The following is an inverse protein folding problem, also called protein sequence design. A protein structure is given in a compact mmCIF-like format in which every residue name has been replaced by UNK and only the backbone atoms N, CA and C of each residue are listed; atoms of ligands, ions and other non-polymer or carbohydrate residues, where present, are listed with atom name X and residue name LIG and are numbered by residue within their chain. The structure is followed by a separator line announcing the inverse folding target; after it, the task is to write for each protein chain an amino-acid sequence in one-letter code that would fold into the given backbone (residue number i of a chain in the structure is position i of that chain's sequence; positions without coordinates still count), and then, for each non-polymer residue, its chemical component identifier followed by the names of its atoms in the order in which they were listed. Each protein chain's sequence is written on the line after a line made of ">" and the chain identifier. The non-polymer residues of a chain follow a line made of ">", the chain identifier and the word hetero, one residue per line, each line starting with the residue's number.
data_IF_433293519044
#
_entry.id   IF_433293519044
#
_cell.length_a   1.000
_cell.length_b   1.000
_cell.length_c   1.000
_cell.angle_alpha   90.00
_cell.angle_beta   90.00
_cell.angle_gamma   90.00
#
_symmetry.space_group_name_H-M   'P 1'
#
loop_
_entity.id
_entity.type
_entity.pdbx_description
1 polymer ?
#
# COMPACT_ATOMS: atom_id res chain seq x y z
N UNK A 1 -18.92 -58.46 46.80
CA UNK A 1 -19.59 -58.19 48.07
C UNK A 1 -18.01 -58.37 49.46
N UNK A 2 -17.42 -57.93 50.21
CA UNK A 2 -16.30 -57.79 51.16
C UNK A 2 -14.97 -57.70 50.23
N UNK A 3 -14.36 -56.39 50.03
CA UNK A 3 -13.93 -56.01 51.47
C UNK A 3 -12.36 -56.53 51.83
N UNK A 4 -10.90 -56.05 51.46
CA UNK A 4 -9.92 -56.28 52.25
C UNK A 4 -8.49 -57.39 52.03
N UNK A 5 -7.13 -56.43 51.68
CA UNK A 5 -6.44 -57.14 52.63
C UNK A 5 -4.93 -57.04 51.86
N UNK A 6 -3.79 -55.92 51.49
CA UNK A 6 -2.85 -56.08 53.15
C UNK A 6 -1.56 -57.35 52.22
N UNK A 7 -0.49 -56.13 52.69
CA UNK A 7 1.13 -56.98 52.57
C UNK A 7 1.89 -57.27 51.31
N UNK A 8 2.98 -57.24 51.44
CA UNK A 8 3.82 -56.65 52.36
C UNK A 8 4.97 -55.98 51.24
N UNK A 9 5.87 -55.12 52.51
CA UNK A 9 7.06 -54.17 52.13
C UNK A 9 8.47 -55.20 51.67
N UNK A 10 8.79 -54.71 51.41
CA UNK A 10 10.60 -54.94 51.32
C UNK A 10 11.30 -53.41 50.90
N UNK A 11 11.65 -53.31 52.08
CA UNK A 11 12.60 -52.04 51.98
C UNK A 11 14.07 -52.21 50.91
N UNK A 12 14.71 -51.54 50.40
CA UNK A 12 16.02 -51.55 49.62
C UNK A 12 16.29 -50.61 49.76
N UNK A 13 17.16 -50.16 50.11
CA UNK A 13 18.08 -48.87 50.43
C UNK A 13 19.40 -48.53 49.37
N UNK A 14 19.36 -47.42 48.80
CA UNK A 14 20.31 -46.93 47.78
C UNK A 14 20.26 -45.40 47.30
N UNK A 15 21.09 -44.60 48.29
CA UNK A 15 21.66 -43.69 48.28
C UNK A 15 21.23 -42.63 47.17
N UNK A 16 20.90 -41.02 47.84
CA UNK A 16 20.78 -39.89 46.74
C UNK A 16 21.82 -39.24 46.42
N UNK A 17 21.20 -38.97 44.56
CA UNK A 17 22.20 -38.01 44.65
C UNK A 17 21.57 -36.64 44.19
N UNK A 18 21.80 -35.67 44.57
CA UNK A 18 21.02 -34.43 44.62
C UNK A 18 20.74 -33.88 43.25
N UNK A 19 19.47 -34.29 42.15
CA UNK A 19 19.58 -33.31 40.82
C UNK A 19 19.38 -31.85 40.90
N UNK A 20 20.78 -31.25 40.56
CA UNK A 20 20.88 -29.86 39.99
C UNK A 20 19.89 -29.96 39.22
N UNK A 21 18.65 -29.44 39.24
CA UNK A 21 18.02 -28.70 37.70
C UNK A 21 18.53 -27.59 37.48
N UNK A 22 19.10 -27.49 36.86
CA UNK A 22 19.54 -26.58 35.48
C UNK A 22 18.00 -26.17 34.99
N UNK A 23 17.33 -25.67 35.28
CA UNK A 23 16.70 -24.68 34.28
C UNK A 23 17.50 -24.30 32.93
N UNK A 24 16.95 -25.10 32.18
CA UNK A 24 17.30 -24.33 30.16
C UNK A 24 16.75 -23.38 30.11
N UNK A 25 16.91 -22.16 30.64
CA UNK A 25 16.64 -20.89 29.84
C UNK A 25 16.48 -21.32 28.01
N UNK A 26 15.39 -21.80 27.90
CA UNK A 26 15.15 -21.75 26.40
C UNK A 26 15.39 -20.41 25.59
N UNK A 27 16.18 -20.28 24.99
CA UNK A 27 16.85 -19.57 24.36
C UNK A 27 15.92 -19.40 22.60
N UNK A 28 14.51 -19.06 22.85
CA UNK A 28 13.75 -19.46 21.57
C UNK A 28 14.57 -18.78 19.97
N UNK A 29 15.61 -19.74 19.62
CA UNK A 29 16.00 -19.63 18.22
C UNK A 29 15.63 -18.75 17.66
N UNK A 30 15.57 -17.05 17.39
CA UNK A 30 15.00 -16.49 16.45
C UNK A 30 14.93 -16.56 14.79
N UNK A 31 13.68 -17.18 14.82
CA UNK A 31 13.59 -18.10 13.24
C UNK A 31 14.25 -16.88 12.41
N UNK A 32 15.44 -17.90 11.17
CA UNK A 32 16.11 -16.72 10.40
C UNK A 32 14.68 -16.01 10.06
N UNK A 33 15.40 -14.45 9.44
CA UNK A 33 14.35 -13.90 8.26
C UNK A 33 14.31 -13.83 7.72
N UNK A 34 13.34 -14.09 6.89
CA UNK A 34 12.85 -14.38 4.94
C UNK A 34 12.88 -12.68 4.42
N UNK A 35 13.59 -12.77 3.44
CA UNK A 35 13.02 -11.75 2.70
C UNK A 35 11.75 -11.81 1.99
N UNK A 36 11.18 -10.82 1.88
CA UNK A 36 9.56 -10.42 1.52
C UNK A 36 9.75 -9.28 -0.12
N UNK A 37 8.93 -9.10 -0.75
CA UNK A 37 8.60 -7.84 -1.11
C UNK A 37 8.67 -6.77 -0.86
N UNK A 38 7.97 -6.91 0.37
CA UNK A 38 7.75 -5.73 1.09
C UNK A 38 9.32 -4.82 1.65
N UNK A 39 9.68 -5.84 2.43
CA UNK A 39 10.75 -5.88 2.75
C UNK A 39 12.69 -5.56 2.04
N UNK A 40 11.93 -5.84 0.88
CA UNK A 40 12.57 -5.41 -0.19
C UNK A 40 12.53 -4.34 -0.58
N UNK A 41 11.61 -3.59 -0.81
CA UNK A 41 11.34 -2.52 -1.37
C UNK A 41 11.72 -1.35 -0.11
N UNK A 42 11.56 -1.42 1.08
CA UNK A 42 11.53 -0.70 1.76
C UNK A 42 12.86 -1.03 3.11
N UNK A 43 13.84 -2.30 2.91
CA UNK A 43 15.06 -2.27 3.67
C UNK A 43 16.04 -2.59 2.79
N UNK A 44 16.58 -3.30 1.33
CA UNK A 44 17.03 -3.97 1.29
C UNK A 44 18.24 -2.55 0.45
N UNK A 45 19.33 -2.27 0.68
CA UNK A 45 20.17 -1.53 0.08
C UNK A 45 20.59 -2.05 -1.40
N UNK A 46 20.46 -1.02 -2.22
CA UNK A 46 20.22 -0.94 -3.60
C UNK A 46 21.51 -1.22 -3.73
N UNK A 47 22.71 -0.06 -3.18
CA UNK A 47 23.98 -0.27 -3.25
C UNK A 47 24.39 -1.51 -3.27
N UNK A 48 24.60 -2.42 -2.79
CA UNK A 48 24.82 -3.75 -2.71
C UNK A 48 25.20 -4.56 -4.17
N UNK A 49 24.68 -4.28 -4.98
CA UNK A 49 24.05 -5.07 -6.42
C UNK A 49 24.58 -4.07 -7.44
N UNK A 50 24.78 -5.01 -8.30
CA UNK A 50 25.49 -4.47 -9.76
C UNK A 50 23.59 -4.36 -10.13
N UNK A 51 23.35 -3.02 -10.73
CA UNK A 51 22.04 -2.40 -11.60
C UNK A 51 22.55 -1.22 -12.41
N UNK A 52 20.69 -0.87 -13.07
CA UNK A 52 21.17 -0.12 -13.88
C UNK A 52 21.52 1.74 -13.60
N UNK A 53 21.00 1.85 -11.91
CA UNK A 53 21.37 2.67 -11.07
C UNK A 53 22.67 2.68 -10.88
N UNK A 54 23.60 1.59 -10.78
CA UNK A 54 25.38 1.22 -11.05
C UNK A 54 25.80 2.46 -9.90
N UNK A 55 26.94 2.93 -10.24
CA UNK A 55 27.72 3.84 -9.76
C UNK A 55 27.21 5.54 -9.76
N UNK A 56 25.81 5.15 -9.95
CA UNK A 56 25.22 6.72 -10.09
C UNK A 56 24.48 6.85 -8.40
N UNK A 57 24.06 5.56 -8.01
CA UNK A 57 23.63 5.61 -6.26
C UNK A 57 24.64 6.12 -5.83
N UNK A 58 25.96 6.45 -5.50
CA UNK A 58 27.05 7.24 -4.74
C UNK A 58 26.46 8.46 -4.55
N UNK A 59 25.90 9.17 -5.77
CA UNK A 59 25.71 10.44 -5.82
C UNK A 59 24.29 10.88 -5.04
N UNK A 60 23.13 9.89 -5.02
CA UNK A 60 22.16 9.65 -4.58
C UNK A 60 21.98 9.39 -2.73
N UNK A 61 21.37 10.35 -2.30
CA UNK A 61 21.19 9.95 -0.52
C UNK A 61 20.38 8.30 -0.54
N UNK A 62 19.52 8.65 -1.38
CA UNK A 62 18.69 7.12 -0.50
C UNK A 62 19.49 5.89 -1.02
N UNK A 63 18.79 4.54 -0.49
CA UNK A 63 19.49 3.35 -0.56
C UNK A 63 18.13 2.41 -1.00
N UNK A 64 17.25 2.36 -0.15
CA UNK A 64 15.64 1.71 -0.95
C UNK A 64 15.24 2.00 -2.18
N UNK A 65 14.87 0.84 -2.35
CA UNK A 65 14.04 1.01 -3.62
C UNK A 65 12.84 1.78 -3.71
N UNK A 66 11.99 2.06 -2.09
CA UNK A 66 10.99 3.31 -2.12
C UNK A 66 11.48 4.26 -2.64
N UNK A 67 12.36 4.55 -2.53
CA UNK A 67 12.89 5.99 -2.50
C UNK A 67 13.17 6.23 -4.19
N UNK A 68 13.43 5.58 -4.92
CA UNK A 68 14.17 5.77 -6.62
C UNK A 68 12.92 5.27 -7.51
N UNK A 69 12.26 4.36 -7.11
CA UNK A 69 10.80 4.01 -7.94
C UNK A 69 9.97 4.91 -8.21
N UNK A 70 9.16 4.91 -8.71
CA UNK A 70 7.71 6.39 -8.71
C UNK A 70 6.77 4.55 -8.92
N UNK A 71 6.83 3.46 -9.28
CA UNK A 71 6.15 2.47 -9.20
C UNK A 71 6.47 1.14 -8.95
N UNK A 72 5.31 0.76 -8.12
CA UNK A 72 5.66 -0.45 -7.38
C UNK A 72 4.89 -1.74 -7.26
N UNK A 73 4.49 -2.57 -8.34
CA UNK A 73 4.43 -3.71 -8.73
C UNK A 73 4.22 -4.98 -7.64
N UNK A 74 3.41 -5.12 -6.59
CA UNK A 74 3.56 -6.66 -6.14
C UNK A 74 2.43 -7.83 -6.90
N UNK A 75 2.98 -7.84 -7.67
CA UNK A 75 2.78 -9.11 -8.94
C UNK A 75 2.15 -10.28 -7.53
N UNK A 76 3.26 -10.82 -7.11
CA UNK A 76 2.50 -11.85 -5.88
C UNK A 76 4.10 -11.74 -5.04
N UNK A 77 3.41 -12.73 -3.54
CA UNK A 77 4.88 -13.13 -2.65
C UNK A 77 6.13 -13.17 -3.48
N UNK A 78 6.63 -13.60 -4.22
CA UNK A 78 7.73 -14.28 -5.05
C UNK A 78 8.05 -13.34 -6.42
N UNK A 79 7.54 -11.90 -6.73
CA UNK A 79 7.98 -11.12 -7.73
C UNK A 79 6.91 -10.45 -7.46
N UNK A 80 8.00 -9.00 -7.54
CA UNK A 80 8.24 -7.71 -7.78
C UNK A 80 8.71 -7.24 -8.92
N UNK A 81 7.70 -5.82 -9.75
CA UNK A 81 7.92 -5.37 -10.66
C UNK A 81 8.50 -4.01 -9.86
N UNK A 82 9.48 -3.22 -10.26
CA UNK A 82 9.45 -1.63 -9.85
C UNK A 82 10.02 -0.74 -11.52
N UNK A 83 9.17 -0.02 -11.19
CA UNK A 83 9.46 1.53 -12.60
C UNK A 83 9.84 2.15 -12.13
N UNK A 84 10.58 3.21 -12.88
CA UNK A 84 10.56 4.46 -12.94
C UNK A 84 10.97 5.05 -14.22
N UNK A 85 10.83 6.36 -14.97
CA UNK A 85 11.05 6.89 -15.93
C UNK A 85 12.02 6.41 -17.05
N UNK A 86 12.77 5.60 -16.34
CA UNK A 86 14.49 5.10 -17.22
C UNK A 86 14.77 3.55 -16.89
N UNK A 87 14.45 2.99 -15.32
CA UNK A 87 14.56 1.95 -15.38
C UNK A 87 13.34 1.55 -14.86
N UNK A 88 13.82 -0.10 -15.15
CA UNK A 88 12.59 -0.99 -14.67
C UNK A 88 13.02 -2.32 -14.23
N UNK A 89 13.00 -2.66 -13.53
CA UNK A 89 13.52 -3.91 -12.02
C UNK A 89 12.61 -4.94 -11.82
N UNK A 90 12.87 -6.42 -12.45
CA UNK A 90 11.93 -7.36 -11.78
C UNK A 90 12.81 -8.50 -11.07
N UNK A 91 12.31 -8.54 -9.98
CA UNK A 91 12.90 -9.22 -8.59
C UNK A 91 11.91 -10.48 -8.82
N UNK A 92 12.42 -11.99 -8.83
CA UNK A 92 12.03 -12.49 -8.25
C UNK A 92 12.55 -13.55 -7.27
N UNK A 93 11.95 -13.64 -5.92
CA UNK A 93 12.17 -13.83 -5.19
C UNK A 93 12.18 -15.90 -4.50
N UNK A 94 13.48 -15.88 -4.30
CA UNK A 94 13.14 -18.13 -4.16
C UNK A 94 13.78 -17.88 -2.95
N UNK A 95 13.94 -19.38 -2.49
CA UNK A 95 13.90 -19.99 -0.96
C UNK A 95 15.59 -19.34 -0.32
N UNK A 96 15.94 -19.39 0.61
CA UNK A 96 17.19 -19.21 1.17
C UNK A 96 17.57 -17.88 0.95
N UNK A 97 16.53 -17.07 0.91
CA UNK A 97 16.28 -15.50 0.81
C UNK A 97 17.57 -15.33 -0.33
N UNK A 98 18.04 -15.77 -1.81
CA UNK A 98 17.78 -15.62 -2.91
C UNK A 98 16.98 -14.55 -3.64
N UNK A 99 17.42 -14.00 -4.25
CA UNK A 99 16.81 -12.96 -5.79
C UNK A 99 17.33 -13.47 -6.72
N UNK A 100 16.85 -13.39 -7.88
CA UNK A 100 17.04 -13.24 -9.24
C UNK A 100 16.24 -11.70 -9.85
N UNK A 101 17.30 -10.82 -10.06
CA UNK A 101 17.11 -9.43 -10.61
C UNK A 101 17.21 -9.26 -11.79
N UNK A 102 15.95 -9.31 -12.76
CA UNK A 102 16.15 -8.84 -14.38
C UNK A 102 16.15 -7.10 -13.90
N UNK A 103 16.98 -6.72 -14.91
CA UNK A 103 17.28 -4.96 -14.75
C UNK A 103 17.68 -4.12 -16.15
N UNK A 104 16.65 -3.41 -16.48
CA UNK A 104 16.85 -3.08 -17.43
C UNK A 104 16.47 -1.43 -17.68
N UNK A 105 17.50 -0.58 -18.42
CA UNK A 105 17.08 0.69 -18.69
C UNK A 105 16.29 0.74 -20.12
N UNK A 106 14.75 1.23 -19.99
CA UNK A 106 13.81 1.81 -21.10
C UNK A 106 14.35 2.64 -22.07
N UNK A 107 14.37 1.93 -23.37
CA UNK A 107 14.77 2.94 -24.54
C UNK A 107 16.39 2.44 -24.81
N UNK A 108 16.80 1.94 -24.21
CA UNK A 108 18.50 1.73 -24.29
C UNK A 108 18.84 0.20 -24.27
N UNK A 109 19.73 -0.57 -24.34
CA UNK A 109 20.43 -1.67 -24.62
C UNK A 109 21.13 -2.33 -23.51
N UNK A 110 21.01 -1.60 -22.00
CA UNK A 110 20.92 -2.03 -20.83
C UNK A 110 19.91 -3.31 -20.53
N UNK A 111 20.22 -4.60 -20.62
CA UNK A 111 19.17 -5.45 -20.08
C UNK A 111 20.65 -6.00 -19.50
N UNK A 112 20.34 -6.47 -17.94
CA UNK A 112 20.92 -7.64 -16.95
C UNK A 112 19.72 -8.44 -16.16
N UNK A 113 20.59 -9.88 -15.81
CA UNK A 113 20.03 -10.25 -14.80
C UNK A 113 20.87 -11.38 -13.84
N UNK A 114 20.91 -11.23 -12.47
CA UNK A 114 21.82 -11.73 -12.19
C UNK A 114 21.10 -12.27 -10.66
N UNK A 115 21.87 -13.31 -10.01
CA UNK A 115 21.32 -13.95 -8.79
C UNK A 115 21.68 -13.08 -7.53
N UNK A 116 21.21 -13.11 -6.52
CA UNK A 116 21.81 -12.44 -5.31
C UNK A 116 21.50 -13.52 -4.02
N UNK A 117 22.33 -13.59 -3.54
CA UNK A 117 22.24 -14.09 -2.18
C UNK A 117 22.22 -12.60 -0.82
N UNK A 118 20.80 -12.83 -0.13
CA UNK A 118 20.74 -11.68 0.75
C UNK A 118 21.17 -12.26 2.35
N UNK A 119 21.63 -11.67 2.68
CA UNK A 119 21.39 -11.24 4.69
C UNK A 119 20.98 -10.07 4.87
N UNK A 120 20.39 -10.46 6.37
CA UNK A 120 19.83 -9.27 6.64
C UNK A 120 20.52 -8.66 7.99
N UNK A 121 21.13 -7.34 8.51
CA UNK A 121 22.22 -7.01 8.98
C UNK A 121 21.86 -6.16 10.29
N UNK A 122 21.07 -6.91 11.70
CA UNK A 122 20.36 -6.66 12.74
C UNK A 122 21.13 -5.31 12.63
N UNK A 123 22.42 -4.85 13.03
CA UNK A 123 22.87 -3.46 13.89
C UNK A 123 22.25 -2.31 12.93
N UNK A 124 22.18 -2.34 11.25
CA UNK A 124 21.68 -1.46 10.76
C UNK A 124 20.32 -1.43 9.93
N UNK A 125 19.60 -2.60 10.49
CA UNK A 125 18.65 -2.57 9.96
C UNK A 125 18.33 -2.88 8.39
N UNK A 126 18.88 -3.35 7.64
CA UNK A 126 18.86 -3.35 6.27
C UNK A 126 19.36 -5.03 5.69
N UNK A 127 18.75 -5.17 4.43
CA UNK A 127 18.63 -6.28 3.66
C UNK A 127 20.19 -5.96 2.84
N UNK A 128 21.03 -7.03 2.36
CA UNK A 128 22.61 -6.45 1.34
C UNK A 128 22.34 -7.29 0.54
N UNK A 129 23.29 -7.75 -0.27
CA UNK A 129 23.63 -8.44 -1.21
C UNK A 129 25.38 -8.70 -0.67
N UNK A 130 26.13 -9.56 -0.90
CA UNK A 130 27.50 -10.16 -0.39
C UNK A 130 28.59 -9.59 -1.51
N UNK A 131 27.99 -9.17 -2.62
CA UNK A 131 28.79 -9.18 -3.76
C UNK A 131 29.67 -7.58 -3.74
N UNK A 132 28.97 -6.49 -3.27
CA UNK A 132 29.11 -5.16 -3.67
C UNK A 132 28.90 -4.28 -2.08
N UNK A 133 29.77 -3.38 -2.17
CA UNK A 133 29.18 -2.12 -1.71
C UNK A 133 29.63 -0.49 -2.16
N UNK A 134 28.68 0.34 -2.76
CA UNK A 134 28.96 1.73 -3.36
C UNK A 134 29.14 2.48 -2.39
N UNK A 135 29.65 3.25 -1.74
CA UNK A 135 30.24 3.96 -1.22
C UNK A 135 29.19 5.00 -1.26
N UNK A 136 28.78 5.64 -0.09
CA UNK A 136 27.59 6.91 -0.48
C UNK A 136 28.86 8.37 -0.29
N UNK A 137 28.37 9.19 -1.41
CA UNK A 137 29.78 10.49 -1.01
C UNK A 137 28.73 11.40 -0.01
N UNK A 138 29.93 11.87 0.53
CA UNK A 138 29.15 12.95 2.08
C UNK A 138 28.30 13.93 1.39
N UNK A 139 28.52 14.38 0.12
CA UNK A 139 27.32 15.51 -0.64
C UNK A 139 26.32 15.47 -1.41
N UNK A 140 25.86 14.15 -1.33
CA UNK A 140 25.11 13.10 -1.88
C UNK A 140 23.61 14.53 -1.71
N UNK A 141 23.05 13.68 -3.37
CA UNK A 141 21.75 14.91 -3.48
C UNK A 141 20.43 14.39 -3.14
N UNK A 142 19.88 14.63 -2.62
CA UNK A 142 18.32 13.57 -2.21
C UNK A 142 17.59 13.67 -3.71
N UNK A 143 16.94 12.22 -3.49
CA UNK A 143 16.05 11.93 -4.56
C UNK A 143 14.34 12.51 -4.39
N UNK A 144 14.04 13.31 -5.57
CA UNK A 144 12.39 13.80 -5.55
C UNK A 144 11.62 13.00 -6.12
N UNK A 145 10.95 12.55 -5.38
CA UNK A 145 9.61 11.71 -6.23
C UNK A 145 8.41 12.15 -5.87
N UNK A 146 7.82 12.90 -6.76
CA UNK A 146 7.01 13.97 -6.97
C UNK A 146 5.48 12.87 -6.68
N UNK A 147 5.73 12.05 -7.50
CA UNK A 147 4.68 10.75 -7.11
C UNK A 147 4.78 9.78 -7.18
N UNK A 148 4.82 8.68 -5.87
CA UNK A 148 4.87 7.36 -6.19
C UNK A 148 3.00 6.52 -6.11
N UNK A 149 3.41 5.19 -6.75
CA UNK A 149 1.85 4.45 -6.82
C UNK A 149 2.45 2.83 -6.62
N UNK A 150 1.78 2.44 -5.75
CA UNK A 150 1.93 0.65 -5.20
C UNK A 150 0.44 0.38 -5.76
N UNK A 151 1.02 -0.79 -6.52
CA UNK A 151 -0.65 -2.00 -6.43
C UNK A 151 -0.60 -3.35 -6.53
N UNK A 152 -0.92 -4.18 -6.38
CA UNK A 152 -0.76 -5.83 -6.53
C UNK A 152 -1.09 -6.25 -5.13
N UNK A 153 -1.08 -8.21 -5.03
CA UNK A 153 -1.16 -8.73 -4.05
C UNK A 153 -1.70 -7.79 -2.35
N UNK A 154 -1.84 -7.08 -2.31
CA UNK A 154 -3.61 -6.24 -1.14
C UNK A 154 -2.49 -5.59 -0.89
N UNK A 155 -1.26 -5.08 -1.59
CA UNK A 155 -0.41 -3.36 -1.23
C UNK A 155 -1.24 -2.38 -2.22
N UNK A 156 -1.83 -1.19 -2.05
CA UNK A 156 -2.22 -0.32 -3.06
C UNK A 156 -2.58 0.89 -2.38
N UNK A 157 -1.46 1.93 -2.38
CA UNK A 157 -1.13 3.25 -2.47
C UNK A 157 -0.58 3.96 -3.34
N UNK A 158 -0.87 5.19 -3.09
CA UNK A 158 -0.41 6.25 -3.52
C UNK A 158 -0.29 7.79 -3.20
N UNK A 159 0.68 8.70 -3.38
CA UNK A 159 1.70 9.72 -2.77
C UNK A 159 1.82 10.55 -3.97
N UNK A 160 1.10 11.69 -3.59
CA UNK A 160 1.50 12.66 -4.72
C UNK A 160 2.61 14.02 -3.52
N UNK A 161 3.33 14.29 -3.95
CA UNK A 161 4.16 15.07 -3.31
C UNK A 161 3.37 16.87 -4.27
N UNK A 162 3.07 18.02 -3.37
CA UNK A 162 2.50 19.16 -4.17
C UNK A 162 3.01 20.25 -2.52
N UNK A 163 2.54 21.37 -3.51
CA UNK A 163 2.38 22.60 -2.42
C UNK A 163 1.25 23.12 -1.26
N UNK A 164 1.34 23.47 -0.04
CA UNK A 164 0.23 24.13 0.28
C UNK A 164 0.08 25.47 -0.21
N UNK A 165 -1.12 26.12 -0.71
CA UNK A 165 -1.31 27.43 -1.45
C UNK A 165 -1.99 28.37 -0.67
N UNK A 166 -3.21 28.13 -0.58
CA UNK A 166 -4.18 29.07 0.27
C UNK A 166 -5.15 27.61 1.43
N UNK A 167 -5.64 28.15 2.37
CA UNK A 167 -6.86 27.56 2.48
C UNK A 167 -8.08 29.07 2.59
N UNK A 168 -9.30 28.64 2.33
CA UNK A 168 -10.49 29.11 1.46
C UNK A 168 -11.49 28.41 3.08
N UNK A 169 -12.53 29.58 3.11
CA UNK A 169 -13.70 29.07 4.12
C UNK A 169 -13.85 27.17 4.41
N UNK A 170 -13.96 27.18 5.64
CA UNK A 170 -13.87 25.94 6.38
C UNK A 170 -13.34 24.77 5.66
N UNK A 171 -12.23 24.78 5.66
CA UNK A 171 -11.25 23.21 5.13
C UNK A 171 -11.08 23.29 3.82
N UNK A 172 -11.63 23.98 2.82
CA UNK A 172 -10.96 23.99 1.30
C UNK A 172 -9.51 24.69 1.28
N UNK A 173 -8.52 23.59 0.75
CA UNK A 173 -7.21 23.50 0.65
C UNK A 173 -7.00 23.54 -1.17
N UNK A 174 -6.38 24.92 -1.13
CA UNK A 174 -5.52 24.63 -2.87
C UNK A 174 -4.18 24.28 -3.08
N UNK A 175 -3.72 23.14 -3.98
CA UNK A 175 -2.43 22.83 -3.59
C UNK A 175 -1.83 23.58 -4.85
N UNK A 176 -0.20 23.57 -4.69
CA UNK A 176 -0.02 23.84 -5.64
C UNK A 176 -0.21 23.89 -7.56
N UNK A 177 -0.59 22.23 -7.32
CA UNK A 177 -0.60 21.84 -8.69
C UNK A 177 -1.75 22.59 -8.95
N UNK A 178 -2.70 23.62 -8.42
CA UNK A 178 -4.12 23.94 -8.65
C UNK A 178 -5.22 23.64 -8.81
N UNK A 179 -5.17 21.80 -7.86
CA UNK A 179 -6.20 21.41 -7.50
C UNK A 179 -6.64 21.84 -5.71
N UNK A 180 -7.86 21.44 -6.03
CA UNK A 180 -8.63 21.89 -4.89
C UNK A 180 -8.97 20.78 -3.66
N UNK A 181 -8.64 20.73 -2.33
CA UNK A 181 -9.37 19.58 -1.93
C UNK A 181 -9.94 19.69 -0.70
N UNK A 182 -11.40 19.82 -0.35
CA UNK A 182 -12.19 19.58 1.32
C UNK A 182 -11.26 18.74 2.30
N UNK A 183 -10.76 19.04 3.13
CA UNK A 183 -10.63 18.27 4.08
C UNK A 183 -11.51 17.97 5.47
N UNK A 184 -11.92 16.97 6.09
CA UNK A 184 -12.58 16.91 7.48
C UNK A 184 -12.09 17.87 8.37
N UNK A 185 -12.57 19.16 8.59
CA UNK A 185 -11.90 20.04 10.08
C UNK A 185 -12.41 19.62 11.15
N UNK A 186 -13.37 18.64 11.23
CA UNK A 186 -13.58 17.64 12.56
C UNK A 186 -12.41 17.39 13.41
N UNK A 187 -11.37 16.74 12.65
CA UNK A 187 -10.42 15.79 12.73
C UNK A 187 -9.72 16.77 13.56
N UNK A 188 -9.11 17.56 12.23
CA UNK A 188 -8.00 18.62 12.59
C UNK A 188 -8.52 20.25 12.95
N UNK A 189 -8.58 20.65 13.27
CA UNK A 189 -9.49 22.42 13.63
C UNK A 189 -8.77 23.18 12.60
N UNK A 190 -9.21 23.64 11.82
CA UNK A 190 -9.03 24.56 10.47
C UNK A 190 -7.81 25.08 10.81
N UNK A 191 -8.01 26.60 11.40
CA UNK A 191 -7.13 27.08 12.07
C UNK A 191 -5.49 26.70 11.85
N UNK A 192 -5.51 25.13 12.43
CA UNK A 192 -4.11 24.33 12.28
C UNK A 192 -4.12 24.67 11.04
N UNK A 193 -4.51 24.61 9.97
CA UNK A 193 -4.59 24.37 8.52
C UNK A 193 -4.27 25.60 7.63
N UNK A 194 -5.02 26.61 7.85
CA UNK A 194 -4.63 27.94 7.51
C UNK A 194 -2.91 28.74 7.95
N UNK A 195 -2.55 28.03 8.82
CA UNK A 195 -1.21 28.06 10.03
C UNK A 195 -0.19 27.66 8.96
N UNK A 196 -0.26 26.90 7.90
CA UNK A 196 0.54 26.55 7.35
C UNK A 196 1.08 27.57 6.58
N UNK A 197 2.02 27.52 6.25
CA UNK A 197 3.16 28.90 5.50
C UNK A 197 3.07 28.12 3.82
N UNK A 198 2.56 29.47 3.21
CA UNK A 198 2.46 28.78 1.44
C UNK A 198 3.62 28.65 1.10
N UNK A 199 3.65 27.72 -0.13
CA UNK A 199 4.48 27.13 -0.36
C UNK A 199 5.21 25.58 0.29
N UNK A 200 5.01 25.63 1.83
CA UNK A 200 4.98 24.30 2.22
C UNK A 200 4.53 22.89 1.60
N UNK A 201 5.67 21.81 1.86
CA UNK A 201 5.53 20.66 0.80
C UNK A 201 4.65 19.84 1.70
N UNK A 202 3.75 19.66 1.22
CA UNK A 202 2.29 18.46 1.20
C UNK A 202 2.08 17.33 0.52
N UNK A 203 1.48 15.66 1.02
CA UNK A 203 0.93 14.99 0.26
C UNK A 203 -0.38 14.64 -0.11
N UNK A 204 -0.72 14.55 -0.83
CA UNK A 204 -1.80 13.54 -0.80
C UNK A 204 -1.38 12.04 -1.30
N UNK A 205 -2.55 11.38 -0.03
CA UNK A 205 -1.61 10.38 0.03
C UNK A 205 -3.30 9.49 -0.47
N UNK A 206 -3.24 7.92 -0.61
CA UNK A 206 -4.21 7.12 -0.63
C UNK A 206 -3.83 5.75 0.71
N UNK A 207 -4.44 4.62 1.16
CA UNK A 207 -4.09 4.45 1.63
C UNK A 207 -5.35 3.37 2.15
N UNK A 208 -5.28 1.85 1.71
CA UNK A 208 -6.83 1.10 1.97
C UNK A 208 -7.23 0.87 3.49
N UNK A 209 -6.56 1.23 4.19
CA UNK A 209 -7.25 1.44 5.72
C UNK A 209 -7.93 2.84 6.24
N UNK A 210 -7.17 3.97 5.38
CA UNK A 210 -7.03 5.62 5.93
C UNK A 210 -8.13 6.19 5.28
N UNK A 211 -7.93 5.57 3.64
CA UNK A 211 -8.61 6.22 2.72
C UNK A 211 -7.59 7.39 2.30
N UNK A 212 -8.07 8.44 1.46
CA UNK A 212 -7.65 9.71 1.07
C UNK A 212 -6.93 10.72 2.36
N UNK A 213 -5.89 11.26 2.42
CA UNK A 213 -5.53 11.88 3.14
C UNK A 213 -4.78 13.14 2.64
N UNK A 214 -4.29 14.53 3.06
CA UNK A 214 -3.67 15.60 3.23
C UNK A 214 -2.57 15.15 4.08
N UNK A 215 -1.35 15.06 3.96
CA UNK A 215 -0.04 15.28 5.11
C UNK A 215 0.73 16.37 4.84
N UNK A 216 1.05 17.29 5.69
CA UNK A 216 2.34 17.74 5.62
C UNK A 216 3.68 17.23 6.20
N UNK A 217 4.43 16.97 5.19
CA UNK A 217 5.64 16.33 5.36
C UNK A 217 6.57 16.48 6.17
N UNK A 218 6.69 17.78 6.86
CA UNK A 218 7.48 18.28 7.89
C UNK A 218 7.01 17.75 9.08
N UNK A 219 5.35 17.67 9.64
CA UNK A 219 5.01 16.95 10.47
C UNK A 219 4.70 16.08 10.75
N UNK A 220 4.30 15.24 9.84
CA UNK A 220 3.54 13.99 9.27
C UNK A 220 2.09 13.89 9.75
N UNK A 221 1.38 15.11 10.36
CA UNK A 221 -0.07 15.28 10.30
C UNK A 221 -0.97 14.80 9.47
N UNK A 222 -1.57 13.70 8.96
CA UNK A 222 -2.52 14.02 8.17
C UNK A 222 -3.98 14.00 8.10
N UNK A 223 -4.77 14.62 7.72
CA UNK A 223 -5.90 15.08 7.92
C UNK A 223 -7.19 14.43 6.56
N UNK A 224 -8.14 13.70 6.80
CA UNK A 224 -8.88 13.02 5.87
C UNK A 224 -9.54 14.46 4.98
N UNK A 225 -9.44 13.58 3.39
CA UNK A 225 -9.75 14.40 2.42
C UNK A 225 -11.44 13.74 2.52
N UNK A 226 -12.34 14.83 2.11
CA UNK A 226 -13.76 14.25 1.61
C UNK A 226 -14.10 14.72 0.26
N UNK A 227 -13.54 15.62 -0.21
CA UNK A 227 -13.28 15.72 -1.63
C UNK A 227 -12.63 16.13 -2.23
N UNK A 228 -12.03 16.28 -3.37
CA UNK A 228 -10.46 16.84 -4.33
C UNK A 228 -11.28 16.69 -5.64
N UNK A 229 -10.64 17.56 -5.96
CA UNK A 229 -10.98 18.29 -7.80
C UNK A 229 -10.36 18.05 -8.60
N UNK A 230 -9.11 17.32 -8.36
CA UNK A 230 -8.40 16.34 -8.96
C UNK A 230 -8.84 14.92 -9.62
N UNK A 231 -7.64 14.35 -10.21
CA UNK A 231 -7.74 13.20 -10.86
C UNK A 231 -7.69 12.16 -9.35
N UNK A 232 -8.82 11.62 -8.42
CA UNK A 232 -8.90 10.40 -7.25
C UNK A 232 -7.36 9.82 -7.47
N UNK A 233 -6.28 9.83 -6.57
CA UNK A 233 -5.77 8.68 -6.05
C UNK A 233 -6.02 7.10 -6.74
N UNK A 234 -7.19 6.66 -6.08
CA UNK A 234 -7.47 5.22 -6.46
C UNK A 234 -7.91 5.70 -7.78
N UNK A 235 -7.92 6.48 -8.92
CA UNK A 235 -8.25 6.50 -10.41
C UNK A 235 -6.70 5.62 -10.68
N UNK A 236 -5.47 6.86 -10.08
CA UNK A 236 -4.45 7.16 -10.45
C UNK A 236 -3.63 5.69 -10.77
N UNK A 237 -4.26 4.92 -9.53
CA UNK A 237 -3.67 3.27 -8.81
C UNK A 237 -4.41 2.61 -10.03
N UNK A 238 -5.62 2.53 -10.98
CA UNK A 238 -6.16 1.84 -11.53
C UNK A 238 -5.73 1.70 -12.83
N UNK A 239 -5.53 2.93 -13.17
CA UNK A 239 -4.25 3.65 -15.24
C UNK A 239 -3.70 2.51 -14.61
N UNK A 240 -2.43 3.09 -13.53
CA UNK A 240 -0.79 2.48 -13.32
C UNK A 240 -1.43 1.21 -13.44
N UNK A 241 -2.09 0.11 -12.98
CA UNK A 241 -2.15 -1.12 -12.68
C UNK A 241 -3.29 -1.63 -13.96
N UNK A 242 -3.73 -0.68 -14.48
CA UNK A 242 -4.19 -1.29 -16.01
C UNK A 242 -3.11 -1.28 -17.12
N UNK A 243 -2.48 -0.86 -16.82
CA UNK A 243 -1.76 0.04 -18.23
C UNK A 243 -0.32 -0.81 -17.91
N UNK A 244 0.41 -2.15 -16.46
CA UNK A 244 1.12 -2.50 -16.57
C UNK A 244 0.22 -4.26 -16.26
N UNK A 245 -0.59 -4.14 -16.70
CA UNK A 245 -1.44 -5.59 -16.55
C UNK A 245 -1.24 -6.52 -18.11
N UNK A 246 0.09 -7.73 -17.57
CA UNK A 246 0.26 -8.58 -18.63
C UNK A 246 -0.64 -9.23 -19.67
N UNK A 247 -1.95 -9.97 -18.79
CA UNK A 247 -3.19 -10.55 -19.36
C UNK A 247 -4.14 -10.08 -18.86
N UNK A 248 -5.35 -10.26 -18.84
CA UNK A 248 -6.61 -10.02 -18.84
C UNK A 248 -7.13 -11.06 -17.17
N UNK A 249 -6.71 -11.58 -16.73
CA UNK A 249 -6.48 -11.72 -15.88
C UNK A 249 -6.01 -10.65 -14.34
N UNK A 250 -4.76 -10.49 -14.98
CA UNK A 250 -4.09 -9.22 -13.96
C UNK A 250 -5.01 -8.05 -14.16
N UNK A 251 -5.68 -8.16 -15.88
CA UNK A 251 -6.40 -6.55 -15.51
C UNK A 251 -7.76 -6.32 -14.84
N UNK A 252 -8.55 -7.60 -14.55
CA UNK A 252 -9.37 -8.07 -13.66
C UNK A 252 -9.10 -7.84 -12.26
N UNK A 253 -7.83 -8.48 -12.18
CA UNK A 253 -7.38 -8.20 -10.64
C UNK A 253 -7.76 -6.67 -10.46
N UNK A 254 -7.12 -5.63 -11.31
CA UNK A 254 -6.88 -4.27 -11.01
C UNK A 254 -8.11 -3.91 -10.44
N UNK A 255 -9.40 -3.90 -11.90
CA UNK A 255 -10.46 -3.57 -11.45
C UNK A 255 -11.33 -4.01 -10.30
N UNK A 256 -11.03 -5.31 -9.60
CA UNK A 256 -11.10 -5.99 -8.53
C UNK A 256 -10.49 -5.11 -7.39
N UNK A 257 -8.87 -4.43 -7.30
CA UNK A 257 -8.49 -3.76 -6.29
C UNK A 257 -9.39 -2.47 -6.24
N UNK A 258 -9.36 -1.86 -8.08
CA UNK A 258 -10.10 -0.32 -7.71
C UNK A 258 -12.00 -0.56 -6.91
N UNK A 259 -12.64 -1.95 -7.40
CA UNK A 259 -13.80 -1.78 -7.14
C UNK A 259 -13.80 -2.39 -5.17
N UNK A 260 -12.58 -2.65 -4.08
CA UNK A 260 -12.80 -2.30 -3.13
C UNK A 260 -12.07 -1.43 -2.14
N UNK A 261 -11.47 -0.42 -3.75
CA UNK A 261 -10.78 0.78 -3.14
C UNK A 261 -11.98 1.92 -2.91
N UNK A 262 -12.56 2.08 -3.75
CA UNK A 262 -13.94 2.78 -4.21
C UNK A 262 -15.51 2.24 -3.13
N UNK A 263 -15.22 0.94 -3.14
CA UNK A 263 -16.61 0.49 -2.06
C UNK A 263 -16.14 1.47 -0.41
N UNK A 264 -14.51 1.10 -0.26
CA UNK A 264 -14.55 1.29 1.14
C UNK A 264 -14.52 3.23 1.15
N UNK A 265 -14.13 3.88 -0.12
CA UNK A 265 -14.52 5.22 0.07
C UNK A 265 -15.85 5.84 -0.24
N UNK A 266 -16.62 4.92 -0.66
CA UNK A 266 -18.44 5.25 -0.48
C UNK A 266 -18.74 5.11 0.75
N UNK A 267 -18.54 3.88 1.46
CA UNK A 267 -18.76 3.53 3.06
C UNK A 267 -18.14 4.34 4.09
N UNK A 268 -16.96 5.50 3.83
CA UNK A 268 -16.35 6.80 4.60
C UNK A 268 -17.42 7.53 4.04
N UNK A 269 -17.59 7.96 3.02
CA UNK A 269 -18.27 9.23 3.05
C UNK A 269 -19.61 9.06 2.84
N UNK A 270 -20.69 7.86 3.23
CA UNK A 270 -22.08 7.43 3.55
C UNK A 270 -22.08 7.85 4.79
N UNK A 271 -20.67 6.72 5.64
CA UNK A 271 -20.63 7.83 7.49
C UNK A 271 -21.17 8.88 7.55
N UNK A 272 -19.51 9.36 6.85
CA UNK A 272 -19.56 10.59 7.02
C UNK A 272 -20.43 11.85 6.41
N UNK A 273 -21.21 11.29 5.58
CA UNK A 273 -22.48 12.37 5.67
C UNK A 273 -23.79 11.79 6.69
N UNK A 274 -23.92 10.74 6.91
CA UNK A 274 -24.79 10.58 7.95
C UNK A 274 -24.61 11.17 9.35
N UNK A 275 -23.02 11.49 9.39
CA UNK A 275 -22.59 12.04 10.55
C UNK A 275 -23.30 13.77 11.12
N UNK A 276 -23.30 14.01 9.96
CA UNK A 276 -23.94 15.51 9.94
C UNK A 276 -25.05 15.76 9.28
N UNK A 277 -25.74 14.86 9.32
CA UNK A 277 -27.18 14.68 8.90
C UNK A 277 -28.52 15.02 10.32
N UNK A 278 -29.40 15.05 10.18
CA UNK A 278 -30.85 15.38 11.11
C UNK A 278 -31.25 13.92 10.89
N UNK A 279 -31.60 13.85 12.07
CA UNK A 279 -32.77 12.24 11.96
C UNK A 279 -33.94 12.09 10.79
N UNK A 280 -34.38 12.65 9.77
CA UNK A 280 -35.43 12.71 9.08
C UNK A 280 -34.46 12.66 7.92
N UNK A 281 -33.24 13.46 7.65
CA UNK A 281 -32.45 13.44 6.58
C UNK A 281 -32.08 12.11 6.44
N UNK A 282 -31.23 11.56 7.68
CA UNK A 282 -31.01 10.48 7.71
C UNK A 282 -31.69 9.08 7.21
N UNK A 283 -33.05 9.03 7.77
CA UNK A 283 -33.89 8.55 7.34
C UNK A 283 -33.86 8.15 5.68
N UNK A 284 -33.89 9.21 5.61
CA UNK A 284 -34.00 9.42 3.41
C UNK A 284 -32.77 9.49 2.75
N UNK A 285 -31.55 9.52 3.40
CA UNK A 285 -30.59 9.16 2.58
C UNK A 285 -30.10 7.50 3.11
N UNK A 286 -30.51 6.74 4.01
CA UNK A 286 -31.02 5.60 4.22
C UNK A 286 -31.80 4.55 3.03
N UNK A 287 -32.85 5.19 3.10
CA UNK A 287 -33.86 4.81 2.01
C UNK A 287 -32.97 4.71 0.42
N UNK A 288 -32.40 5.93 0.16
CA UNK A 288 -32.20 6.09 -1.11
C UNK A 288 -30.73 5.39 -1.52
N UNK A 289 -29.75 5.09 -0.58
CA UNK A 289 -28.72 4.03 -0.34
C UNK A 289 -29.12 3.20 -1.18
N UNK A 290 -30.43 2.46 0.03
CA UNK A 290 -30.26 0.96 0.16
C UNK A 290 -31.45 0.90 -1.69
N UNK A 291 -31.87 1.91 -2.31
CA UNK A 291 -32.32 1.43 -3.69
C UNK A 291 -31.09 1.94 -4.72
N UNK A 292 -30.37 3.09 -3.97
CA UNK A 292 -28.89 2.42 -5.03
C UNK A 292 -28.46 1.17 -5.18
N UNK A 293 -28.32 0.73 -4.07
CA UNK A 293 -27.49 -0.60 -4.11
C UNK A 293 -28.45 -1.94 -4.55
N UNK A 294 -29.76 -1.46 -4.71
CA UNK A 294 -30.78 -2.72 -5.31
C UNK A 294 -30.31 -2.43 -7.18
N UNK A 295 -30.27 -0.91 -7.57
CA UNK A 295 -29.56 -0.41 -8.52
C UNK A 295 -28.87 -1.25 -9.28
N UNK A 296 -27.39 -1.04 -8.32
CA UNK A 296 -26.20 -1.21 -9.06
C UNK A 296 -26.13 -2.86 -9.00
N UNK A 297 -26.81 -3.48 -8.38
CA UNK A 297 -26.97 -4.94 -8.42
C UNK A 297 -27.93 -5.78 -9.31
N UNK A 298 -28.69 -5.24 -10.14
CA UNK A 298 -29.51 -5.05 -11.50
C UNK A 298 -28.86 -5.30 -11.97
N UNK A 299 -28.14 -3.86 -12.39
CA UNK A 299 -27.06 -3.11 -13.72
C UNK A 299 -25.87 -4.21 -13.56
N UNK A 300 -25.26 -5.02 -12.68
CA UNK A 300 -24.09 -5.91 -12.20
C UNK A 300 -24.73 -7.44 -13.62
N UNK A 301 -25.81 -7.78 -12.65
CA UNK A 301 -26.42 -8.77 -13.32
C UNK A 301 -26.95 -8.73 -14.66
N UNK A 302 -27.26 -7.48 -15.20
CA UNK A 302 -27.72 -7.52 -16.18
C UNK A 302 -26.50 -8.10 -17.12
N UNK A 303 -25.33 -6.58 -17.18
CA UNK A 303 -23.78 -6.75 -17.79
C UNK A 303 -23.27 -7.73 -17.69
N UNK A 304 -23.27 -8.54 -16.50
CA UNK A 304 -22.80 -10.22 -16.54
C UNK A 304 -23.20 -10.98 -17.11
N UNK A 305 -24.42 -11.01 -17.29
CA UNK A 305 -25.45 -11.86 -18.81
C UNK A 305 -24.97 -11.50 -20.02
N UNK A 306 -24.06 -10.48 -20.66
CA UNK A 306 -23.74 -9.90 -21.96
C UNK A 306 -22.38 -10.37 -21.95
N UNK A 307 -22.09 -10.53 -20.90
CA UNK A 307 -20.30 -11.24 -20.88
C UNK A 307 -19.82 -13.17 -21.18
N UNK A 308 -20.82 -13.46 -21.81
CA UNK A 308 -20.87 -14.86 -21.95
C UNK A 308 -21.29 -15.07 -23.30
N UNK A 309 -21.29 -13.89 -24.23
CA UNK A 309 -21.38 -13.78 -25.54
C UNK A 309 -20.41 -14.17 -26.42
N UNK A 310 -20.06 -14.78 -27.23
CA UNK A 310 -18.74 -15.15 -28.29
C UNK A 310 -18.18 -14.04 -28.51
N UNK A 311 -16.83 -13.69 -28.83
CA UNK A 311 -15.99 -12.36 -28.63
C UNK A 311 -15.90 -11.42 -27.62
N UNK A 312 -16.65 -11.59 -26.62
CA UNK A 312 -16.78 -10.27 -25.19
C UNK A 312 -15.65 -10.85 -24.67
N UNK A 313 -14.77 -9.64 -24.06
CA UNK A 313 -13.67 -9.79 -23.20
C UNK A 313 -14.87 -10.52 -21.92
N UNK A 314 -14.95 -11.26 -21.65
CA UNK A 314 -16.03 -12.02 -20.99
C UNK A 314 -15.88 -11.70 -19.32
N UNK A 315 -14.93 -11.39 -18.57
CA UNK A 315 -15.08 -10.85 -17.21
C UNK A 315 -14.35 -9.50 -16.48
N UNK A 316 -13.63 -9.26 -17.78
CA UNK A 316 -13.11 -7.59 -17.48
C UNK A 316 -14.04 -6.29 -17.04
N UNK A 317 -14.91 -6.89 -18.49
CA UNK A 317 -16.35 -6.16 -18.28
C UNK A 317 -17.44 -5.38 -17.27
N UNK A 318 -17.90 -6.65 -16.64
CA UNK A 318 -18.63 -6.38 -15.27
C UNK A 318 -17.92 -6.16 -13.88
N UNK A 319 -16.13 -6.04 -13.87
CA UNK A 319 -15.74 -5.96 -13.09
C UNK A 319 -14.95 -4.85 -12.87
N UNK A 320 -15.11 -3.87 -14.08
CA UNK A 320 -14.88 -2.34 -14.54
C UNK A 320 -15.32 -1.52 -14.25
N UNK A 321 -17.39 -2.16 -14.53
CA UNK A 321 -18.45 -1.73 -13.94
C UNK A 321 -18.61 -1.77 -12.83
N UNK A 322 -18.80 -2.38 -12.24
CA UNK A 322 -18.79 -2.67 -10.63
C UNK A 322 -17.80 -1.58 -10.04
N UNK A 323 -16.78 -1.45 -10.31
CA UNK A 323 -15.44 -0.38 -9.96
C UNK A 323 -15.89 1.18 -10.31
N UNK A 324 -16.60 1.59 -11.43
CA UNK A 324 -16.99 2.59 -11.96
C UNK A 324 -18.36 3.26 -11.58
N UNK A 325 -19.18 2.01 -11.25
CA UNK A 325 -20.57 2.43 -10.39
C UNK A 325 -20.35 2.86 -8.93
N UNK A 326 -19.27 2.01 -8.45
CA UNK A 326 -19.09 2.11 -7.05
C UNK A 326 -18.32 3.72 -6.81
N UNK A 327 -17.48 3.75 -7.66
CA UNK A 327 -16.59 5.36 -7.84
C UNK A 327 -18.10 6.41 -7.47
N UNK A 328 -18.87 6.27 -8.66
CA UNK A 328 -19.69 7.65 -9.06
C UNK A 328 -20.34 7.59 -7.76
N UNK A 329 -21.02 6.49 -7.65
CA UNK A 329 -21.65 6.77 -5.68
C UNK A 329 -20.90 7.17 -4.93
N UNK A 330 -19.64 7.06 -4.68
CA UNK A 330 -18.94 7.64 -3.35
C UNK A 330 -18.22 9.17 -4.07
N UNK A 331 -18.14 9.38 -5.20
CA UNK A 331 -17.81 10.73 -5.64
C UNK A 331 -18.89 11.82 -5.15
N UNK A 332 -20.40 10.63 -5.55
CA UNK A 332 -21.78 11.50 -5.45
C UNK A 332 -21.58 11.92 -4.11
N UNK A 333 -21.63 11.48 -2.83
CA UNK A 333 -21.84 11.09 -1.80
C UNK A 333 -20.73 12.62 -1.37
N UNK A 334 -19.46 12.36 -1.64
CA UNK A 334 -18.61 13.17 -0.94
C UNK A 334 -19.03 14.97 -1.72
N UNK A 335 -19.67 14.76 -3.06
CA UNK A 335 -20.05 16.29 -3.26
C UNK A 335 -20.97 16.77 -2.71
N UNK A 336 -22.28 15.32 -2.39
CA UNK A 336 -22.83 16.24 -1.07
C UNK A 336 -22.27 16.58 0.07
N UNK A 337 -21.57 15.91 1.04
CA UNK A 337 -20.85 16.72 2.04
C UNK A 337 -20.19 17.67 1.84
N UNK A 338 -19.03 18.08 0.81
CA UNK A 338 -18.61 19.31 0.47
C UNK A 338 -19.96 20.51 0.31
N UNK A 339 -20.98 20.05 0.08
CA UNK A 339 -21.94 21.36 -0.18
C UNK A 339 -22.83 21.75 0.81
N UNK A 340 -22.90 20.29 2.02
CA UNK A 340 -23.20 21.41 3.23
C UNK A 340 -22.18 21.87 3.96
#
# INVERSE_FOLDING_TARGET
>A
MVQSSAMAIIFASTLGLPLFFFDAVSVAAEQPRKITPAAFVNEFNMRTIFSSYGQALKYYCGKYPNEFFSTIHYVSDTELRLYDDTNYWQVNFEDDNRILLLNKIMGASYNSESMYHLGYFNSIHQWRASEALIEQEENCEPIKLDRQISFGSGNYSSKEITTYVDSHDQGYVELGNGEKVKVDSSVLYWKEIDAWAKGKAVSLIYEPSTGTRLVGLDTGKAIPVIFYSGESPLNQIESACVELADDDLARFECYGQSLRGWDAELNRNYTTLLSVLDDQEKLKIRAAQRKWLEYRDSQLEAIGLLSNRPGAISEIRPARMAAWITREQAVRLGNVISSL
#
